data_IF_053198632148
#
_entry.id   IF_053198632148
#
_cell.length_a   1.000
_cell.length_b   1.000
_cell.length_c   1.000
_cell.angle_alpha   90.00
_cell.angle_beta   90.00
_cell.angle_gamma   90.00
#
_symmetry.space_group_name_H-M   'P 1'
#
loop_
_entity.id
_entity.type
_entity.pdbx_description
1 polymer ?
#
# COMPACT_ATOMS: atom_id res chain seq x y z
N UNK A 1 2.96 12.18 4.46
CA UNK A 1 2.30 12.91 3.17
C UNK A 1 2.83 12.06 1.67
N UNK A 2 2.43 11.28 0.57
CA UNK A 2 2.64 11.15 -0.48
C UNK A 2 2.87 12.79 -1.46
N UNK A 3 3.82 12.89 -2.13
CA UNK A 3 4.00 14.01 -3.10
C UNK A 3 3.59 13.56 -4.57
N UNK A 4 2.85 13.72 -4.80
CA UNK A 4 2.02 13.29 -6.28
C UNK A 4 2.59 14.20 -7.65
N UNK A 5 3.53 14.99 -7.39
CA UNK A 5 3.80 15.99 -7.99
C UNK A 5 5.33 15.41 -8.33
N UNK A 6 6.11 14.12 -7.23
CA UNK A 6 7.64 13.68 -7.20
C UNK A 6 7.01 12.05 -6.87
N UNK A 7 6.39 11.02 -7.31
CA UNK A 7 5.71 9.66 -7.63
C UNK A 7 7.65 8.87 -7.00
N UNK A 8 7.83 9.22 -6.33
CA UNK A 8 8.89 8.42 -5.72
C UNK A 8 8.74 7.38 -3.89
N UNK A 9 8.76 6.30 -4.59
CA UNK A 9 8.90 5.53 -3.53
C UNK A 9 9.67 5.65 -2.05
N UNK A 10 8.93 6.03 -0.71
CA UNK A 10 9.51 6.27 0.38
C UNK A 10 8.53 5.12 1.17
N UNK A 11 9.98 4.76 2.51
CA UNK A 11 9.26 3.85 3.29
C UNK A 11 8.01 4.50 4.21
N UNK A 12 8.03 5.60 4.36
CA UNK A 12 7.10 6.08 4.91
C UNK A 12 5.68 6.44 4.29
N UNK A 13 5.61 6.21 2.99
CA UNK A 13 3.93 6.41 2.32
C UNK A 13 4.40 5.10 1.96
N UNK A 14 4.75 3.86 2.11
CA UNK A 14 4.86 2.38 1.20
C UNK A 14 3.46 1.75 1.44
N UNK A 15 3.10 1.93 2.78
CA UNK A 15 1.30 1.17 3.54
C UNK A 15 0.35 2.00 2.23
N UNK A 16 0.55 3.50 2.25
CA UNK A 16 -0.59 4.00 1.44
C UNK A 16 -0.35 3.74 0.33
N UNK A 17 0.27 3.55 -0.35
CA UNK A 17 0.59 3.59 -2.18
C UNK A 17 0.16 1.99 -1.90
N UNK A 18 0.70 1.08 -1.83
CA UNK A 18 0.03 -0.44 -1.57
C UNK A 18 -1.89 -0.09 -1.28
N UNK A 19 -2.00 0.62 -0.28
CA UNK A 19 -3.35 0.68 -0.54
C UNK A 19 -4.55 1.36 -2.16
N UNK A 20 -3.93 2.39 -2.34
CA UNK A 20 -4.36 2.82 -3.56
C UNK A 20 -3.81 2.39 -4.65
N UNK A 21 -2.75 1.61 -4.56
CA UNK A 21 -2.56 0.81 -6.21
C UNK A 21 -3.42 0.28 -6.89
N UNK A 22 -3.43 1.13 -7.92
CA UNK A 22 -4.59 0.98 -9.12
C UNK A 22 -4.60 -0.57 -9.25
N UNK A 23 -3.37 -0.99 -9.59
CA UNK A 23 -3.53 -2.39 -10.62
C UNK A 23 -3.57 -3.39 -8.97
N UNK A 24 -3.69 -3.34 -8.63
CA UNK A 24 -4.38 -4.30 -7.32
C UNK A 24 -5.43 -4.70 -7.19
N UNK A 25 -5.95 -6.02 -7.05
CA UNK A 25 -7.42 -6.50 -7.72
C UNK A 25 -8.11 -7.38 -6.32
N UNK A 26 -7.01 -8.03 -5.37
CA UNK A 26 -7.56 -8.65 -4.65
C UNK A 26 -7.05 -8.54 -3.13
N UNK A 27 -7.28 -8.18 -1.62
CA UNK A 27 -6.64 -7.85 -0.83
C UNK A 27 -7.67 -9.28 0.18
N UNK A 28 -6.42 -9.59 0.73
CA UNK A 28 -6.24 -10.57 2.15
C UNK A 28 -6.25 -10.57 2.93
N UNK A 29 -6.88 -10.40 4.09
CA UNK A 29 -6.48 -9.56 6.08
C UNK A 29 -6.52 -10.56 6.94
N UNK A 30 -5.58 -10.97 7.23
CA UNK A 30 -5.20 -12.05 8.40
C UNK A 30 -4.97 -11.48 10.05
N UNK A 31 -5.52 -11.25 10.89
CA UNK A 31 -5.42 -10.86 12.36
C UNK A 31 -5.33 -11.88 12.78
N UNK A 32 -4.00 -12.06 13.79
CA UNK A 32 -4.19 -12.67 15.38
C UNK A 32 -3.48 -11.54 16.30
N UNK A 33 -3.85 -12.49 17.63
CA UNK A 33 -3.40 -11.28 18.76
C UNK A 33 -2.63 -12.34 19.56
N UNK A 34 -1.62 -11.46 20.33
CA UNK A 34 -0.89 -12.19 21.31
C UNK A 34 -1.29 -12.92 22.02
N UNK A 35 -0.20 -13.56 22.53
CA UNK A 35 -1.01 -14.59 23.56
C UNK A 35 -1.37 -14.07 24.89
N UNK A 36 -1.02 -12.68 25.36
CA UNK A 36 -1.47 -11.88 26.16
C UNK A 36 -2.42 -10.99 26.11
N UNK A 37 -2.75 -10.73 25.11
CA UNK A 37 -4.22 -9.87 24.61
C UNK A 37 -3.68 -8.62 24.27
N UNK A 38 -2.80 -8.47 24.24
CA UNK A 38 -2.06 -6.89 24.41
C UNK A 38 -1.62 -6.45 23.16
N UNK A 39 -1.64 -7.09 22.07
CA UNK A 39 -1.25 -6.55 20.60
C UNK A 39 -2.13 -7.41 19.67
N UNK A 40 -2.14 -6.92 18.52
CA UNK A 40 -2.71 -6.94 17.39
C UNK A 40 -2.05 -6.88 15.84
N UNK A 41 -1.45 -8.15 15.60
CA UNK A 41 -1.21 -8.54 14.52
C UNK A 41 -2.16 -8.42 13.19
N UNK A 42 -1.61 -7.03 12.21
CA UNK A 42 -2.85 -7.07 11.20
C UNK A 42 -1.77 -7.29 10.27
N UNK A 43 -2.25 -8.66 9.27
CA UNK A 43 -1.11 -8.87 7.81
C UNK A 43 -1.81 -8.25 6.52
N UNK A 44 -2.31 -7.17 5.60
CA UNK A 44 -2.72 -7.07 4.44
C UNK A 44 -1.78 -7.83 3.41
N UNK A 45 -2.44 -8.54 2.38
CA UNK A 45 -1.91 -9.53 1.44
C UNK A 45 -2.32 -8.91 0.11
N UNK A 46 -1.95 -8.20 -0.93
CA UNK A 46 -2.19 -7.34 -1.84
C UNK A 46 -2.23 -8.33 -3.54
N UNK A 47 -2.99 -8.20 -4.71
CA UNK A 47 -2.34 -9.22 -5.91
C UNK A 47 -3.40 -8.11 -6.82
N UNK A 48 -2.79 -8.17 -8.06
CA UNK A 48 -1.01 -8.45 -8.44
C UNK A 48 -0.56 -7.25 -7.28
N UNK A 49 0.68 -7.41 -6.66
CA UNK A 49 1.34 -6.44 -5.41
C UNK A 49 1.54 -5.44 -6.32
N UNK A 50 1.70 -4.43 -5.29
CA UNK A 50 2.19 -2.91 -5.36
C UNK A 50 3.43 -2.81 -5.07
N UNK A 51 3.42 -1.31 -5.08
CA UNK A 51 5.36 -0.65 -5.05
C UNK A 51 6.05 -1.17 -5.62
N UNK A 52 6.02 -1.52 -7.10
CA UNK A 52 6.70 -1.71 -7.60
C UNK A 52 7.57 -0.50 -8.24
N UNK A 53 8.98 -0.96 -8.35
CA UNK A 53 9.81 0.95 -7.92
C UNK A 53 10.42 0.44 -9.66
N UNK A 54 9.54 0.76 -10.50
CA UNK A 54 9.64 0.66 -12.06
C UNK A 54 9.86 1.84 -12.49
N UNK A 55 10.38 2.20 -13.21
CA UNK A 55 9.61 4.05 -13.74
C UNK A 55 8.26 3.93 -14.17
N UNK A 56 7.49 4.97 -13.75
CA UNK A 56 5.93 5.19 -14.39
C UNK A 56 5.18 4.04 -13.58
N UNK A 57 5.36 3.24 -12.79
CA UNK A 57 4.53 2.60 -11.83
C UNK A 57 3.90 3.15 -11.06
N UNK A 58 4.53 4.21 -10.38
CA UNK A 58 3.98 5.05 -9.13
C UNK A 58 2.99 5.90 -10.05
N UNK A 59 3.18 6.87 -11.03
CA UNK A 59 2.61 7.55 -11.78
C UNK A 59 1.39 7.16 -12.14
N UNK A 60 1.15 5.66 -12.68
CA UNK A 60 0.11 5.00 -13.18
C UNK A 60 -0.67 4.39 -12.14
N UNK A 61 -0.23 4.16 -10.66
CA UNK A 61 -0.88 3.53 -9.91
C UNK A 61 -1.23 3.92 -8.45
N UNK A 62 -0.48 4.94 -8.32
CA UNK A 62 -0.98 5.84 -7.10
C UNK A 62 -0.89 7.57 -7.88
N UNK A 63 -2.98 7.34 -8.01
CA UNK A 63 -3.50 8.37 -8.47
C UNK A 63 -3.92 9.82 -7.62
N UNK A 64 -4.25 10.89 -7.76
CA UNK A 64 -4.39 11.89 -6.98
C UNK A 64 -5.98 12.01 -6.73
N UNK A 65 -6.37 12.16 -5.09
CA UNK A 65 -7.47 12.04 -4.72
C UNK A 65 -8.74 12.98 -6.12
N UNK A 66 -9.67 12.78 -6.40
CA UNK A 66 -10.99 13.11 -7.63
C UNK A 66 -11.17 14.03 -6.32
N UNK A 67 -11.11 15.31 -6.94
CA UNK A 67 -11.59 16.41 -6.71
C UNK A 67 -13.70 15.92 -6.97
#
# INVERSE_FOLDING_TARGET
>A
MHDFDRPIYSSETGHFTQMVWRSSRKLGVGVAYSPDGREVYIVANYYPGGNIVNRGYFESNVLPPNC
#
